data_IF_557829681215
#
_entry.id   IF_557829681215
#
_cell.length_a   1.000
_cell.length_b   1.000
_cell.length_c   1.000
_cell.angle_alpha   90.00
_cell.angle_beta   90.00
_cell.angle_gamma   90.00
#
_symmetry.space_group_name_H-M   'P 1'
#
loop_
_entity.id
_entity.type
_entity.pdbx_description
1 polymer ?
#
# COMPACT_ATOMS: atom_id res chain seq x y z
N UNK A 1 -0.60 23.73 -2.02
CA UNK A 1 -1.41 22.45 -1.68
C UNK A 1 -0.53 21.78 -0.66
N UNK A 2 -1.72 21.70 1.05
CA UNK A 2 -1.41 20.99 1.68
C UNK A 2 -1.14 19.16 1.50
N UNK A 3 0.30 18.93 1.11
CA UNK A 3 0.38 17.33 0.64
C UNK A 3 0.52 16.17 1.88
N UNK A 4 0.02 15.38 2.04
CA UNK A 4 -0.39 14.25 2.57
C UNK A 4 0.90 13.08 2.82
N UNK A 5 1.30 12.88 3.76
CA UNK A 5 2.15 12.01 4.09
C UNK A 5 1.82 10.46 3.96
N UNK A 6 0.61 10.53 4.56
CA UNK A 6 -0.56 9.28 4.88
C UNK A 6 -1.61 9.22 4.14
N UNK A 7 -2.02 8.28 3.65
CA UNK A 7 -3.29 8.36 3.15
C UNK A 7 -3.65 7.07 2.97
N UNK A 8 -5.25 6.67 4.25
CA UNK A 8 -5.56 5.22 4.32
C UNK A 8 -6.61 5.23 3.84
N UNK A 9 -7.06 4.47 2.55
CA UNK A 9 -7.97 4.28 2.07
C UNK A 9 -8.81 3.01 2.07
N UNK A 10 -9.98 2.86 3.15
CA UNK A 10 -10.32 1.61 4.02
C UNK A 10 -12.22 1.83 2.82
N UNK A 11 -12.11 2.09 1.64
CA UNK A 11 -13.51 2.19 0.79
C UNK A 11 -13.81 0.69 0.55
N UNK A 12 -15.07 0.84 0.79
CA UNK A 12 -15.83 -0.99 0.11
C UNK A 12 -16.81 -0.16 -0.05
N UNK A 13 -17.59 -0.83 -1.55
CA UNK A 13 -19.01 -0.46 -2.48
C UNK A 13 -19.53 -1.74 -2.14
N UNK A 14 -20.34 -2.12 -1.03
CA UNK A 14 -20.99 -3.24 -0.39
C UNK A 14 -21.78 -3.41 -1.30
N UNK A 15 -22.53 -2.31 -2.50
CA UNK A 15 -23.64 -2.78 -3.35
C UNK A 15 -23.16 -3.59 -4.16
N UNK A 16 -22.38 -4.05 -5.02
CA UNK A 16 -22.27 -4.03 -6.44
C UNK A 16 -20.35 -4.70 -6.89
N UNK A 17 -19.37 -3.97 -6.17
CA UNK A 17 -17.83 -4.25 -6.77
C UNK A 17 -16.80 -4.07 -5.38
N UNK A 18 -16.19 -4.37 -4.55
CA UNK A 18 -15.70 -4.20 -3.80
C UNK A 18 -14.79 -3.43 -3.41
N UNK A 19 -13.61 -3.20 -4.88
CA UNK A 19 -12.74 -2.37 -5.36
C UNK A 19 -12.98 -1.59 -6.52
N UNK A 20 -14.37 -1.17 -6.28
CA UNK A 20 -14.53 -0.32 -7.89
C UNK A 20 -14.25 1.07 -7.82
N UNK A 21 -14.10 1.82 -6.46
CA UNK A 21 -13.53 2.91 -6.49
C UNK A 21 -12.20 2.73 -6.95
N UNK A 22 -11.18 1.78 -7.02
CA UNK A 22 -9.77 1.77 -7.19
C UNK A 22 -9.78 2.41 -8.47
N UNK A 23 -9.76 3.34 -9.33
CA UNK A 23 -10.07 3.86 -10.35
C UNK A 23 -8.73 4.26 -11.03
N UNK A 24 -8.15 4.41 -12.14
CA UNK A 24 -6.59 5.32 -13.14
C UNK A 24 -7.52 6.51 -12.70
N UNK A 25 -8.42 7.20 -12.64
CA UNK A 25 -8.36 8.58 -11.87
C UNK A 25 -8.61 8.71 -10.11
N UNK A 26 -9.19 7.77 -9.55
CA UNK A 26 -8.81 7.98 -8.25
C UNK A 26 -7.32 7.57 -7.86
N UNK A 27 -6.79 6.43 -8.39
CA UNK A 27 -4.98 6.54 -8.06
C UNK A 27 -4.48 7.45 -8.53
N UNK A 28 -4.22 8.66 -9.95
CA UNK A 28 -3.95 9.52 -9.82
C UNK A 28 -4.33 10.76 -9.01
N UNK A 29 -5.62 10.85 -8.01
CA UNK A 29 -6.12 11.64 -7.42
C UNK A 29 -4.95 11.39 -6.15
N UNK A 30 -4.80 9.95 -5.66
CA UNK A 30 -4.10 10.05 -4.03
C UNK A 30 -2.84 10.22 -4.37
N UNK A 31 -2.04 10.15 -5.87
CA UNK A 31 -0.77 10.19 -6.01
C UNK A 31 -0.57 12.26 -6.49
N UNK A 32 -1.48 12.96 -6.44
CA UNK A 32 -1.68 13.91 -6.55
C UNK A 32 -1.43 14.84 -4.91
N UNK A 33 -2.04 13.90 -4.23
CA UNK A 33 -2.67 15.15 -2.35
C UNK A 33 -1.45 14.24 -1.99
N UNK A 34 -0.27 13.07 -2.38
CA UNK A 34 0.97 12.99 -1.45
C UNK A 34 1.95 13.47 -1.59
N UNK A 35 2.63 13.26 -0.11
CA UNK A 35 4.16 14.34 -0.39
C UNK A 35 4.96 13.54 -1.30
N UNK A 36 6.20 13.91 -1.18
CA UNK A 36 7.24 13.59 -2.27
C UNK A 36 7.68 12.10 -1.57
N UNK A 37 7.34 11.53 -0.58
CA UNK A 37 7.82 10.47 0.36
C UNK A 37 6.48 9.58 0.55
N UNK A 38 5.43 10.24 0.16
CA UNK A 38 4.26 9.82 1.10
C UNK A 38 3.72 8.45 0.82
N UNK A 39 2.61 7.77 1.39
CA UNK A 39 2.42 6.33 1.41
C UNK A 39 0.98 5.99 1.45
N UNK A 40 0.07 5.60 0.28
CA UNK A 40 -1.27 4.84 0.40
C UNK A 40 -1.09 3.70 0.69
N UNK A 41 -2.11 3.63 1.81
CA UNK A 41 -2.31 2.08 2.22
C UNK A 41 -4.02 1.69 1.83
N UNK A 42 -4.12 1.00 0.85
CA UNK A 42 -5.72 0.91 0.15
C UNK A 42 -5.72 -0.76 0.64
N UNK A 43 -6.74 -0.45 1.54
CA UNK A 43 -7.67 -2.08 1.84
C UNK A 43 -8.12 -2.50 0.79
N UNK A 44 -8.19 -3.73 0.39
CA UNK A 44 -8.48 -4.70 -1.09
C UNK A 44 -8.69 -5.61 -0.56
N UNK A 45 -10.46 -5.99 -1.13
CA UNK A 45 -10.99 -7.13 -1.18
C UNK A 45 -10.37 -7.93 -2.16
N UNK A 46 -10.17 -9.21 -1.57
CA UNK A 46 -9.69 -10.43 -2.94
C UNK A 46 -10.70 -10.93 -3.90
N UNK A 47 -10.77 -10.33 -5.33
CA UNK A 47 -11.91 -10.75 -5.85
C UNK A 47 -11.06 -12.20 -6.69
N UNK A 48 -9.66 -12.56 -6.43
CA UNK A 48 -8.93 -13.31 -7.42
C UNK A 48 -7.73 -12.89 -7.82
N UNK A 49 -6.50 -13.51 -8.38
CA UNK A 49 -5.45 -13.00 -8.87
C UNK A 49 -5.84 -12.28 -10.03
N UNK A 50 -6.49 -12.48 -11.11
CA UNK A 50 -5.98 -11.62 -12.11
C UNK A 50 -6.61 -10.52 -11.94
N UNK A 51 -7.57 -9.93 -10.77
CA UNK A 51 -8.22 -8.68 -10.87
C UNK A 51 -7.24 -8.14 -9.59
N UNK A 52 -6.69 -8.55 -8.98
CA UNK A 52 -5.52 -8.21 -7.76
C UNK A 52 -4.26 -7.56 -8.81
N UNK A 53 -3.88 -8.74 -10.00
CA UNK A 53 -2.73 -7.84 -11.03
C UNK A 53 -3.27 -7.29 -11.75
N UNK A 54 -4.59 -7.10 -12.53
CA UNK A 54 -5.10 -5.87 -12.89
C UNK A 54 -4.60 -4.39 -12.25
N UNK A 55 -5.19 -4.55 -10.96
CA UNK A 55 -4.88 -3.11 -10.11
C UNK A 55 -4.08 -3.45 -9.66
N UNK A 56 -2.63 -3.56 -9.18
CA UNK A 56 -1.44 -3.69 -9.12
C UNK A 56 -0.80 -2.80 -10.61
N UNK A 57 -0.98 -3.43 -11.59
CA UNK A 57 -0.65 -2.89 -13.02
C UNK A 57 -0.92 -1.17 -13.11
N UNK A 58 -2.31 -0.73 -12.67
CA UNK A 58 -2.82 0.25 -12.62
C UNK A 58 -2.36 1.37 -11.67
N UNK A 59 -2.35 0.69 -10.64
CA UNK A 59 -1.51 1.43 -9.12
C UNK A 59 -0.29 2.06 -9.93
N UNK A 60 0.63 1.11 -9.85
CA UNK A 60 2.30 0.98 -10.76
C UNK A 60 2.48 2.02 -11.51
N UNK A 61 1.04 2.42 -12.45
CA UNK A 61 2.03 3.23 -13.64
C UNK A 61 2.19 4.72 -13.01
N UNK A 62 1.81 4.76 -12.00
CA UNK A 62 1.60 6.42 -10.82
C UNK A 62 3.16 6.25 -9.54
N UNK A 63 3.43 4.90 -8.74
CA UNK A 63 3.78 4.53 -8.06
C UNK A 63 4.55 3.63 -8.45
N UNK A 64 5.94 3.76 -8.49
CA UNK A 64 7.29 2.84 -8.39
C UNK A 64 6.99 1.48 -7.58
N UNK A 65 7.06 2.28 -6.41
CA UNK A 65 7.21 1.31 -4.81
C UNK A 65 5.65 0.88 -4.38
N UNK A 66 5.48 -0.21 -4.51
CA UNK A 66 4.43 -0.87 -4.81
C UNK A 66 4.50 -2.22 -3.60
N UNK A 67 3.89 -2.80 -2.73
CA UNK A 67 3.72 -4.39 -1.66
C UNK A 67 2.61 -4.37 -1.75
N UNK A 68 2.48 -5.62 -1.30
CA UNK A 68 0.85 -6.61 -0.60
C UNK A 68 1.35 -6.81 0.70
N UNK A 69 0.39 -6.72 1.43
CA UNK A 69 0.64 -7.55 3.00
C UNK A 69 -0.95 -8.13 2.91
N UNK A 70 -0.41 -9.24 3.82
CA UNK A 70 -1.74 -10.26 3.89
C UNK A 70 -2.27 -9.88 5.28
N UNK A 71 -3.37 -9.57 5.44
CA UNK A 71 -3.88 -9.75 6.71
C UNK A 71 -3.97 -11.52 7.61
N UNK A 72 -3.14 -12.19 8.06
CA UNK A 72 -3.70 -13.61 8.81
C UNK A 72 -5.13 -13.47 9.43
N UNK A 73 -6.24 -14.33 8.91
CA UNK A 73 -7.42 -14.73 9.27
C UNK A 73 -8.31 -13.71 8.45
N UNK A 74 -7.90 -13.37 7.23
CA UNK A 74 -9.35 -12.34 6.47
C UNK A 74 -8.81 -12.28 5.44
N UNK A 75 -9.85 -12.28 4.35
CA UNK A 75 -9.85 -12.57 2.89
C UNK A 75 -9.20 -10.80 2.27
N UNK A 76 -8.98 -10.09 2.84
CA UNK A 76 -8.32 -8.70 2.52
C UNK A 76 -6.94 -8.61 2.79
N UNK A 77 -6.50 -7.94 1.44
CA UNK A 77 -5.16 -7.65 1.64
C UNK A 77 -5.20 -5.80 1.86
N UNK A 78 -3.62 -5.63 2.11
CA UNK A 78 -3.54 -4.44 2.01
C UNK A 78 -2.32 -4.16 1.18
N UNK A 79 -2.83 -3.20 0.12
CA UNK A 79 -1.50 -2.79 -0.82
C UNK A 79 -1.48 -1.28 -0.79
N UNK A 80 -0.08 -1.51 -0.47
CA UNK A 80 1.03 -0.12 -0.14
C UNK A 80 1.50 0.44 -1.24
N UNK A 81 1.00 1.65 -2.00
CA UNK A 81 1.87 2.45 -2.88
C UNK A 81 2.37 3.68 -2.19
N UNK A 82 4.19 3.53 -2.53
CA UNK A 82 4.68 4.88 -1.89
C UNK A 82 5.41 5.70 -3.41
N UNK A 83 4.70 7.01 -3.13
CA UNK A 83 5.01 8.32 -4.42
C UNK A 83 6.86 8.25 -4.31
N UNK A 84 7.40 8.03 -3.88
CA UNK A 84 8.69 8.00 -3.80
C UNK A 84 9.45 6.50 -4.28
N UNK A 85 11.07 7.05 -3.70
CA UNK A 85 11.79 5.24 -4.11
C UNK A 85 11.30 4.66 -3.14
N UNK A 86 11.89 3.42 -2.98
CA UNK A 86 11.61 2.27 -1.97
C UNK A 86 12.59 2.59 -0.73
N UNK A 87 11.62 2.46 0.83
CA UNK A 87 12.77 3.12 1.75
C UNK A 87 13.69 2.54 2.18
N UNK A 88 14.08 2.93 3.03
CA UNK A 88 15.84 2.04 3.62
C UNK A 88 15.22 1.05 4.82
N UNK A 89 14.62 -0.15 4.06
CA UNK A 89 14.39 -1.29 5.43
C UNK A 89 15.00 -1.32 6.15
N UNK A 90 16.31 -1.64 5.98
CA UNK A 90 16.94 -1.46 7.58
C UNK A 90 16.68 -0.25 8.41
N UNK A 91 16.61 0.82 8.30
CA UNK A 91 16.24 2.33 9.44
C UNK A 91 14.92 2.16 9.28
N UNK A 92 13.80 1.33 8.52
CA UNK A 92 12.54 1.27 8.90
C UNK A 92 12.46 0.49 10.78
N UNK A 93 13.13 -0.82 10.21
CA UNK A 93 13.35 -2.35 11.04
C UNK A 93 14.04 -1.43 12.47
N UNK A 94 15.32 -0.69 12.67
CA UNK A 94 15.80 0.05 13.56
C UNK A 94 14.60 1.00 14.30
N UNK A 95 13.53 1.51 13.19
CA UNK A 95 12.58 2.89 13.69
C UNK A 95 11.56 1.88 14.44
N UNK A 96 11.18 0.65 13.92
CA UNK A 96 10.24 0.06 14.49
C UNK A 96 10.41 -1.08 15.88
N UNK A 97 11.90 -1.31 16.13
CA UNK A 97 12.10 -1.75 17.30
C UNK A 97 12.30 -1.03 18.20
N UNK A 98 12.30 0.27 17.99
CA UNK A 98 12.33 1.87 18.92
C UNK A 98 10.98 2.02 19.15
N UNK A 99 10.11 1.31 18.46
CA UNK A 99 8.82 1.68 18.67
C UNK A 99 7.74 0.69 19.62
N UNK A 100 8.27 -0.99 19.28
CA UNK A 100 7.61 -1.84 20.02
C UNK A 100 7.91 -2.16 21.31
N UNK A 101 8.83 -1.53 21.63
CA UNK A 101 9.67 -1.13 23.21
C UNK A 101 8.37 -0.31 23.93
N UNK A 102 7.91 0.86 23.40
CA UNK A 102 7.20 1.60 24.08
C UNK A 102 6.13 1.20 23.67
N UNK A 103 5.22 0.40 23.02
CA UNK A 103 3.81 0.10 22.80
C UNK A 103 3.54 -1.17 22.77
N UNK A 104 4.50 -1.90 22.91
CA UNK A 104 4.29 -3.70 22.79
C UNK A 104 3.61 -4.05 21.65
N UNK A 105 3.73 -3.76 20.36
CA UNK A 105 2.83 -3.78 19.32
C UNK A 105 4.24 -4.80 18.54
N UNK A 106 3.50 -5.34 17.92
CA UNK A 106 4.51 -6.62 16.95
C UNK A 106 4.78 -5.68 15.59
N UNK A 107 5.19 -4.54 15.74
CA UNK A 107 5.26 -4.18 14.54
C UNK A 107 6.40 -4.34 13.41
N UNK A 108 7.61 -5.66 14.37
CA UNK A 108 8.28 -6.13 13.30
C UNK A 108 7.66 -7.43 12.56
N UNK A 109 6.86 -8.40 13.33
CA UNK A 109 6.27 -9.03 12.22
C UNK A 109 5.26 -8.51 11.12
N UNK A 110 4.71 -7.54 11.80
CA UNK A 110 3.87 -6.55 10.71
C UNK A 110 4.92 -6.69 9.84
N UNK A 111 6.02 -5.77 9.57
CA UNK A 111 6.71 -5.60 8.38
C UNK A 111 7.18 -6.72 7.93
N UNK A 112 7.80 -7.67 8.46
CA UNK A 112 8.00 -9.10 7.86
C UNK A 112 6.80 -9.56 6.71
N UNK A 113 6.12 -9.59 7.35
CA UNK A 113 4.81 -9.60 6.23
C UNK A 113 4.28 -9.03 5.17
N UNK A 114 5.06 -7.97 4.76
CA UNK A 114 4.97 -6.92 3.77
C UNK A 114 6.07 -7.63 2.58
N UNK A 115 4.89 -7.79 1.19
CA UNK A 115 5.54 -8.86 -0.06
C UNK A 115 5.58 -7.47 -0.92
N UNK A 116 7.11 -6.28 -0.25
CA UNK A 116 7.71 -5.77 -1.51
C UNK A 116 6.96 -6.11 -3.56
N UNK A 117 6.62 -5.46 -3.97
CA UNK A 117 6.70 -5.88 -5.22
C UNK A 117 7.87 -5.38 -6.15
N UNK A 118 8.90 -6.78 -6.79
CA UNK A 118 9.86 -5.85 -7.51
C UNK A 118 9.90 -4.38 -8.04
N UNK A 119 11.21 -4.08 -8.25
CA UNK A 119 11.13 -2.72 -8.98
C UNK A 119 10.66 -2.96 -10.72
N UNK A 120 9.75 -2.19 -11.44
CA UNK A 120 9.53 -1.35 -12.30
C UNK A 120 10.69 -2.01 -13.54
N UNK A 121 11.20 -3.22 -14.10
CA UNK A 121 11.86 -3.30 -15.13
C UNK A 121 11.43 -2.15 -16.22
N UNK A 122 11.77 -1.11 -16.10
CA UNK A 122 11.33 -0.09 -17.29
C UNK A 122 12.66 -0.43 -18.49
N UNK A 123 12.07 -1.65 -19.31
CA UNK A 123 12.41 -1.32 -21.19
C UNK A 123 12.37 -0.39 -21.93
#
# INVERSE_FOLDING_TARGET
MNSQDIIYSDLFDIRNNFNKPVTSNFINYLWRCLSKLGIVAIKYAFEGQSKLIETLIELRKLFTTTAVMEIKGYTNLVILAVKGDMPELELIGKKADQFEDIYNLQFKQMLDSITWLPERFDR
#
